data_IF_762943553323
#
_entry.id   IF_762943553323
#
_cell.length_a   1.000
_cell.length_b   1.000
_cell.length_c   1.000
_cell.angle_alpha   90.00
_cell.angle_beta   90.00
_cell.angle_gamma   90.00
#
_symmetry.space_group_name_H-M   'P 1'
#
loop_
_entity.id
_entity.type
_entity.pdbx_description
1 polymer ?
#
# COMPACT_ATOMS: atom_id res chain seq x y z
N UNK A 1 -52.18 -8.04 37.22
CA UNK A 1 -50.82 -9.11 37.70
C UNK A 1 -50.07 -9.16 36.17
N UNK A 2 -50.77 -8.62 34.82
CA UNK A 2 -49.82 -8.62 33.59
C UNK A 2 -49.36 -7.68 33.40
N UNK A 3 -49.40 -6.44 34.21
CA UNK A 3 -49.03 -4.70 34.21
C UNK A 3 -47.70 -4.79 34.47
N UNK A 4 -47.69 -5.46 35.40
CA UNK A 4 -46.21 -5.64 36.20
C UNK A 4 -45.66 -6.32 36.06
N UNK A 5 -45.81 -7.96 35.47
CA UNK A 5 -44.98 -8.66 34.82
C UNK A 5 -44.14 -7.93 33.45
N UNK A 6 -45.12 -6.83 32.44
CA UNK A 6 -44.57 -6.58 31.31
C UNK A 6 -43.43 -5.45 31.79
N UNK A 7 -43.58 -4.89 33.23
CA UNK A 7 -42.82 -3.66 33.51
C UNK A 7 -41.50 -4.34 34.27
N UNK A 8 -41.69 -5.28 34.63
CA UNK A 8 -40.24 -5.88 35.06
C UNK A 8 -39.55 -6.75 33.66
N UNK A 9 -40.66 -6.63 32.66
CA UNK A 9 -39.67 -7.33 31.53
C UNK A 9 -38.90 -6.24 30.70
N UNK A 10 -39.84 -5.10 30.78
CA UNK A 10 -38.89 -3.76 29.59
C UNK A 10 -38.04 -3.67 30.60
N UNK A 11 -38.24 -3.65 31.98
CA UNK A 11 -36.67 -2.84 32.76
C UNK A 11 -35.66 -4.20 32.19
N UNK A 12 -36.14 -5.21 32.30
CA UNK A 12 -34.82 -5.87 32.52
C UNK A 12 -34.29 -5.82 30.94
N UNK A 13 -35.18 -6.21 29.82
CA UNK A 13 -34.28 -5.58 28.68
C UNK A 13 -33.75 -4.09 28.29
N UNK A 14 -33.99 -3.48 28.98
CA UNK A 14 -33.42 -1.27 28.70
C UNK A 14 -31.99 -1.78 29.47
N UNK A 15 -32.14 -2.83 31.02
CA UNK A 15 -30.61 -3.19 31.50
C UNK A 15 -30.09 -4.23 30.42
N UNK A 16 -30.60 -5.04 29.57
CA UNK A 16 -29.38 -5.57 29.04
C UNK A 16 -29.35 -5.08 27.67
N UNK A 17 -30.10 -3.58 26.37
CA UNK A 17 -29.48 -2.97 25.94
C UNK A 17 -27.79 -1.92 25.95
N UNK A 18 -28.61 -1.41 27.20
CA UNK A 18 -27.21 -0.73 28.20
C UNK A 18 -26.32 -1.78 28.15
N UNK A 19 -25.99 -2.98 28.36
CA UNK A 19 -25.41 -3.81 28.89
C UNK A 19 -24.43 -4.12 27.60
N UNK A 20 -25.30 -4.28 26.34
CA UNK A 20 -24.81 -4.77 25.49
C UNK A 20 -24.48 -3.38 24.31
N UNK A 21 -25.23 -2.05 24.56
CA UNK A 21 -24.10 -1.04 24.02
C UNK A 21 -22.62 -1.04 24.62
N UNK A 22 -23.03 -1.13 25.54
CA UNK A 22 -21.09 -0.82 26.58
C UNK A 22 -20.26 -1.53 25.98
N UNK A 23 -20.49 -3.03 25.64
CA UNK A 23 -19.62 -4.23 25.02
C UNK A 23 -19.50 -3.35 23.93
N UNK A 24 -20.46 -2.99 22.76
CA UNK A 24 -20.63 -2.87 21.56
C UNK A 24 -19.13 -1.72 21.60
N UNK A 25 -19.60 -0.48 22.26
CA UNK A 25 -18.26 0.38 22.63
C UNK A 25 -17.05 -0.23 23.31
N UNK A 26 -17.15 -1.06 23.79
CA UNK A 26 -15.55 -1.23 23.95
C UNK A 26 -15.03 -2.09 23.14
N UNK A 27 -15.56 -3.27 22.32
CA UNK A 27 -15.51 -3.77 21.16
C UNK A 27 -14.34 -3.10 19.93
N UNK A 28 -15.94 -2.12 19.61
CA UNK A 28 -14.86 -1.10 18.42
C UNK A 28 -13.95 -0.41 18.80
N UNK A 29 -13.76 0.45 19.79
CA UNK A 29 -12.16 0.44 20.49
C UNK A 29 -11.36 -0.24 20.57
N UNK A 30 -11.39 -1.74 21.31
CA UNK A 30 -10.79 -2.74 20.39
C UNK A 30 -10.38 -2.98 18.92
N UNK A 31 -11.17 -2.80 18.09
CA UNK A 31 -10.85 -3.20 16.51
C UNK A 31 -9.93 -1.52 16.68
N UNK A 32 -10.76 -0.42 16.87
CA UNK A 32 -9.47 0.50 16.48
C UNK A 32 -7.86 0.50 16.61
N UNK A 33 -7.85 0.00 17.64
CA UNK A 33 -6.67 -0.23 17.77
C UNK A 33 -5.85 -1.57 17.71
N UNK A 34 -6.37 -2.53 17.09
CA UNK A 34 -6.05 -3.74 16.81
C UNK A 34 -5.78 -3.38 15.28
N UNK A 35 -6.33 -2.26 14.56
CA UNK A 35 -6.68 -2.03 13.47
C UNK A 35 -4.99 -0.93 12.71
N UNK A 36 -4.77 0.00 14.03
CA UNK A 36 -3.94 0.88 14.12
C UNK A 36 -2.22 -0.35 14.87
N UNK A 37 -2.49 -1.17 15.55
CA UNK A 37 -1.06 -1.75 15.99
C UNK A 37 -1.05 -2.74 14.17
N UNK A 38 -2.28 -2.72 13.64
CA UNK A 38 -1.87 -3.76 12.14
C UNK A 38 -1.25 -2.96 11.40
N UNK A 39 -1.61 -2.05 10.75
CA UNK A 39 -1.73 -0.54 10.16
C UNK A 39 0.65 -0.62 10.20
N UNK A 40 0.83 -0.22 11.82
CA UNK A 40 1.85 -0.15 11.96
C UNK A 40 3.14 -1.62 12.10
N UNK A 41 2.65 -2.50 11.66
CA UNK A 41 3.27 -4.07 11.49
C UNK A 41 3.65 -3.80 10.31
N UNK A 42 2.26 -3.68 9.31
CA UNK A 42 2.45 -3.96 8.21
C UNK A 42 2.65 -2.80 7.18
N UNK A 43 3.18 -1.35 7.29
CA UNK A 43 4.24 -0.38 7.14
C UNK A 43 5.78 -0.54 7.62
N UNK A 44 6.08 -1.54 8.94
CA UNK A 44 7.31 -2.40 8.79
C UNK A 44 7.72 -3.41 7.72
N UNK A 45 6.72 -3.89 7.49
CA UNK A 45 6.96 -5.51 6.62
C UNK A 45 7.24 -5.17 5.61
N UNK A 46 7.02 -4.18 5.04
CA UNK A 46 6.43 -3.46 3.62
C UNK A 46 7.88 -2.10 3.41
N UNK A 47 8.53 -2.28 4.56
CA UNK A 47 9.31 -1.28 4.42
C UNK A 47 11.11 -1.01 3.66
N UNK A 48 10.91 -2.30 2.94
CA UNK A 48 11.98 -2.80 1.78
C UNK A 48 11.27 -3.45 0.85
N UNK A 49 10.23 -3.06 0.76
CA UNK A 49 9.27 -3.63 -0.52
C UNK A 49 9.02 -2.01 -1.22
N UNK A 50 8.88 -2.42 -2.65
CA UNK A 50 8.61 -1.60 -3.39
C UNK A 50 7.64 -1.88 -4.70
N UNK A 51 6.64 -1.31 -5.47
CA UNK A 51 5.77 -1.52 -6.20
C UNK A 51 5.96 -0.65 -7.81
N UNK A 52 6.13 -2.24 -8.83
CA UNK A 52 6.34 -1.98 -10.24
C UNK A 52 5.10 -1.50 -10.40
N UNK A 53 4.67 -0.81 -11.72
CA UNK A 53 3.39 -1.06 -12.40
C UNK A 53 3.76 -0.51 -14.06
N UNK A 54 3.06 -1.25 -14.73
CA UNK A 54 3.53 -0.90 -16.14
C UNK A 54 4.23 -1.95 -16.93
N UNK A 55 5.22 -2.22 -16.08
CA UNK A 55 6.28 -3.38 -16.67
C UNK A 55 5.31 -4.53 -17.49
N UNK A 56 5.21 -4.65 -18.51
CA UNK A 56 4.78 -5.91 -19.20
C UNK A 56 5.69 -7.08 -19.17
N UNK A 57 5.33 -7.96 -18.21
CA UNK A 57 6.17 -9.45 -18.04
C UNK A 57 5.42 -10.63 -18.88
N UNK A 58 6.47 -11.16 -19.59
CA UNK A 58 5.87 -12.67 -20.02
C UNK A 58 5.92 -13.75 -19.54
N UNK A 59 6.19 -13.64 -17.82
CA UNK A 59 6.27 -15.21 -17.10
C UNK A 59 4.58 -15.26 -16.90
N UNK A 60 4.54 -16.92 -17.30
CA UNK A 60 3.21 -17.44 -17.21
C UNK A 60 3.15 -17.72 -15.60
N UNK A 61 1.98 -16.78 -15.04
CA UNK A 61 1.76 -16.85 -13.72
C UNK A 61 1.34 -18.36 -13.50
N UNK A 62 2.21 -18.82 -12.27
CA UNK A 62 2.09 -19.81 -11.50
C UNK A 62 0.31 -20.77 -11.25
N UNK A 63 -0.63 -19.55 -12.15
CA UNK A 63 -1.95 -20.09 -11.68
C UNK A 63 -1.53 -21.39 -13.09
N UNK A 64 -0.69 -21.56 -13.65
CA UNK A 64 -1.21 -23.05 -14.81
C UNK A 64 -0.26 -23.83 -13.87
N UNK A 65 0.16 -24.40 -12.86
CA UNK A 65 0.47 -25.54 -12.12
C UNK A 65 -0.61 -26.22 -11.29
N UNK A 66 -2.04 -25.15 -10.69
CA UNK A 66 -3.02 -25.32 -10.56
C UNK A 66 -3.99 -25.54 -11.16
N UNK A 67 -4.10 -25.65 -12.67
CA UNK A 67 -4.85 -26.11 -13.47
C UNK A 67 -4.81 -27.42 -14.24
N UNK A 68 -4.02 -28.46 -13.93
CA UNK A 68 -3.59 -29.52 -14.18
C UNK A 68 -3.05 -29.84 -15.48
N UNK A 69 -3.08 -28.95 -16.45
CA UNK A 69 -2.86 -28.67 -17.64
C UNK A 69 -0.96 -29.57 -17.82
N UNK A 70 -1.04 -30.88 -18.03
CA UNK A 70 -0.18 -31.15 -18.88
C UNK A 70 0.63 -30.55 -19.97
N UNK A 71 1.30 -29.40 -19.97
CA UNK A 71 2.13 -28.79 -21.44
C UNK A 71 3.34 -29.29 -21.43
N UNK A 72 3.73 -29.97 -21.85
CA UNK A 72 4.96 -30.65 -22.51
C UNK A 72 6.45 -29.79 -22.42
N UNK A 73 7.21 -30.81 -22.55
CA UNK A 73 8.67 -30.50 -22.14
C UNK A 73 9.38 -29.51 -23.24
N UNK A 74 9.13 -28.11 -22.98
CA UNK A 74 10.14 -27.48 -24.00
C UNK A 74 10.89 -26.48 -22.62
N UNK A 75 11.96 -26.90 -22.25
CA UNK A 75 12.74 -26.45 -21.28
C UNK A 75 13.58 -24.97 -22.09
N UNK A 76 13.24 -24.41 -22.68
CA UNK A 76 13.45 -23.03 -22.97
C UNK A 76 13.30 -22.13 -21.48
N UNK A 77 14.46 -21.78 -20.71
CA UNK A 77 14.63 -21.60 -19.91
C UNK A 77 13.53 -19.87 -19.90
N UNK A 78 12.49 -20.35 -18.73
CA UNK A 78 11.23 -19.18 -18.81
C UNK A 78 11.84 -18.12 -18.07
N UNK A 79 12.60 -17.22 -18.47
CA UNK A 79 13.19 -15.86 -17.74
C UNK A 79 12.54 -15.79 -16.44
N UNK A 80 12.91 -15.78 -15.70
CA UNK A 80 11.57 -15.52 -13.99
C UNK A 80 11.42 -14.13 -14.50
N UNK A 81 10.26 -14.07 -13.63
CA UNK A 81 10.14 -12.22 -13.06
C UNK A 81 10.81 -11.63 -12.78
N UNK A 82 12.17 -11.85 -11.58
CA UNK A 82 12.95 -11.33 -11.25
C UNK A 82 14.08 -10.83 -12.14
N UNK A 83 14.60 -12.03 -12.92
CA UNK A 83 15.33 -11.63 -14.41
C UNK A 83 14.83 -10.47 -15.16
N UNK A 84 13.33 -10.47 -15.75
CA UNK A 84 13.00 -9.75 -16.66
C UNK A 84 12.89 -8.61 -15.91
N UNK A 85 12.37 -8.34 -14.65
CA UNK A 85 12.62 -6.69 -14.00
C UNK A 85 13.99 -6.54 -13.71
N UNK A 86 15.37 -7.30 -13.46
CA UNK A 86 16.60 -7.19 -13.51
C UNK A 86 17.05 -6.12 -15.17
N UNK A 87 16.65 -6.79 -16.09
CA UNK A 87 16.98 -6.81 -17.48
C UNK A 87 16.19 -5.50 -17.81
N UNK A 88 14.89 -5.22 -17.05
CA UNK A 88 14.32 -4.28 -17.89
C UNK A 88 15.12 -2.78 -17.00
N UNK A 89 15.63 -2.88 -15.64
CA UNK A 89 16.08 -1.60 -15.47
C UNK A 89 17.50 -1.24 -15.30
N UNK A 90 18.40 -2.50 -15.68
CA UNK A 90 19.74 -2.86 -16.58
C UNK A 90 19.66 -1.78 -17.78
N UNK A 91 18.42 -1.96 -18.49
CA UNK A 91 18.47 -1.34 -19.86
C UNK A 91 17.77 0.48 -19.87
N UNK A 92 17.78 0.78 -18.32
CA UNK A 92 17.65 2.17 -18.60
C UNK A 92 18.88 2.84 -17.23
N UNK A 93 19.72 2.07 -17.21
CA UNK A 93 21.20 2.15 -17.10
C UNK A 93 20.73 2.29 -14.68
N UNK A 94 19.79 1.50 -14.54
CA UNK A 94 19.87 1.03 -13.47
C UNK A 94 20.05 -0.17 -12.74
N UNK A 95 21.16 -0.73 -12.44
CA UNK A 95 22.12 -1.74 -12.06
C UNK A 95 21.08 -2.38 -10.52
N UNK A 96 20.68 -3.72 -10.61
CA UNK A 96 20.11 -4.54 -9.75
C UNK A 96 20.87 -5.59 -9.96
N UNK A 97 21.19 -6.03 -8.73
CA UNK A 97 21.53 -7.66 -8.45
C UNK A 97 20.81 -8.46 -8.03
N UNK A 98 20.81 -9.37 -8.22
CA UNK A 98 20.22 -10.87 -7.87
C UNK A 98 20.19 -10.92 -6.19
N UNK A 99 21.43 -10.24 -5.61
CA UNK A 99 21.65 -11.04 -4.32
C UNK A 99 20.98 -9.51 -3.36
N UNK A 100 20.40 -8.46 -4.28
CA UNK A 100 19.87 -7.29 -3.21
C UNK A 100 18.43 -7.61 -2.97
N UNK A 101 17.59 -8.63 -4.42
CA UNK A 101 16.62 -8.98 -4.21
C UNK A 101 16.44 -10.59 -3.02
N UNK A 102 14.84 -10.31 -2.03
CA UNK A 102 14.71 -11.61 -1.06
C UNK A 102 13.63 -12.02 -1.85
N UNK A 103 12.72 -11.33 -2.71
CA UNK A 103 11.87 -11.63 -3.23
C UNK A 103 11.03 -11.09 -4.62
N UNK A 104 10.74 -11.91 -5.72
CA UNK A 104 9.95 -11.25 -6.44
C UNK A 104 8.45 -11.50 -7.04
N UNK A 105 7.26 -11.06 -6.96
CA UNK A 105 6.18 -11.65 -7.45
C UNK A 105 4.96 -10.35 -8.01
N UNK A 106 4.20 -11.13 -8.39
CA UNK A 106 3.17 -10.23 -9.04
C UNK A 106 2.15 -10.22 -8.09
N UNK A 107 1.61 -8.71 -7.87
CA UNK A 107 -0.25 -9.08 -7.50
C UNK A 107 -0.94 -9.86 -7.86
N UNK A 108 -2.08 -10.16 -7.05
CA UNK A 108 -3.33 -10.99 -7.73
C UNK A 108 -4.55 -9.44 -8.68
N UNK A 109 -4.75 -10.11 -9.19
CA UNK A 109 -5.66 -8.78 -10.37
C UNK A 109 -6.89 -9.53 -9.40
N UNK A 110 -7.91 -7.94 -9.29
CA UNK A 110 -8.82 -7.92 -9.46
C UNK A 110 -9.92 -8.05 -10.53
N UNK A 111 -9.21 -7.68 -11.56
CA UNK A 111 -10.03 -8.10 -12.74
C UNK A 111 -9.45 -9.03 -13.93
N UNK A 112 -9.62 -10.18 -14.14
CA UNK A 112 -8.78 -10.78 -15.05
C UNK A 112 -8.76 -10.26 -16.45
N UNK A 113 -10.07 -9.54 -16.87
CA UNK A 113 -10.17 -9.39 -18.34
C UNK A 113 -9.68 -8.16 -18.44
N UNK A 114 -8.55 -7.25 -17.65
CA UNK A 114 -8.17 -5.85 -17.63
C UNK A 114 -7.01 -5.99 -18.91
N UNK A 115 -6.60 -5.09 -19.43
CA UNK A 115 -5.64 -5.33 -20.54
C UNK A 115 -4.21 -4.51 -19.56
N UNK A 116 -4.39 -3.87 -18.63
CA UNK A 116 -3.28 -3.66 -17.87
C UNK A 116 -2.33 -4.73 -17.56
N UNK A 117 -0.81 -4.34 -17.30
CA UNK A 117 -0.17 -5.42 -16.70
C UNK A 117 -0.25 -5.60 -14.71
N UNK A 118 -0.07 -6.54 -14.36
CA UNK A 118 -0.48 -7.01 -12.63
C UNK A 118 0.78 -6.04 -12.36
N UNK A 119 0.64 -5.51 -11.17
CA UNK A 119 2.18 -4.67 -10.60
C UNK A 119 2.57 -6.07 -10.19
N UNK A 120 3.82 -5.45 -9.88
CA UNK A 120 4.65 -6.48 -9.12
C UNK A 120 5.72 -5.58 -8.09
N UNK A 121 5.62 -6.77 -6.89
CA UNK A 121 6.51 -6.31 -5.86
C UNK A 121 8.02 -6.99 -5.85
N UNK A 122 8.60 -6.10 -5.77
CA UNK A 122 9.68 -6.27 -5.03
C UNK A 122 10.61 -6.05 -3.42
N UNK A 123 11.13 -6.99 -3.09
CA UNK A 123 11.83 -6.78 -1.92
C UNK A 123 12.76 -7.32 -1.62
N UNK A 124 13.26 -5.92 -1.25
CA UNK A 124 15.27 -5.66 -1.16
C UNK A 124 15.91 -6.38 0.22
N UNK A 125 16.86 -7.18 0.03
CA UNK A 125 17.56 -7.44 1.74
C UNK A 125 18.06 -6.27 2.13
N UNK A 126 18.24 -4.97 1.68
CA UNK A 126 18.62 -3.56 2.34
C UNK A 126 17.77 -2.63 1.68
N UNK A 127 17.10 -1.68 2.40
CA UNK A 127 16.68 -0.80 2.32
C UNK A 127 17.09 0.20 1.20
N UNK A 128 18.40 0.48 1.64
CA UNK A 128 19.46 1.49 0.76
C UNK A 128 19.25 1.39 -0.83
N UNK A 129 19.20 0.20 -0.98
CA UNK A 129 18.83 -0.27 -2.50
C UNK A 129 17.94 0.01 -3.00
N UNK A 130 16.58 -0.47 -2.18
CA UNK A 130 14.96 0.40 -2.65
C UNK A 130 15.15 1.67 -2.82
N UNK A 131 15.83 2.94 -1.97
CA UNK A 131 15.56 4.05 -1.64
C UNK A 131 17.04 3.79 -3.22
N UNK A 132 17.71 4.07 -3.55
CA UNK A 132 18.53 4.02 -4.38
C UNK A 132 17.89 3.63 -5.65
N UNK A 133 17.02 2.78 -5.63
CA UNK A 133 16.19 2.78 -6.73
C UNK A 133 15.13 3.73 -7.16
N UNK A 134 14.41 4.10 -6.20
CA UNK A 134 13.98 5.11 -6.21
C UNK A 134 14.19 6.28 -6.62
N UNK A 135 15.41 6.95 -6.17
CA UNK A 135 15.75 7.88 -6.24
C UNK A 135 16.10 7.92 -7.78
N UNK A 136 16.43 7.14 -8.72
CA UNK A 136 16.10 6.71 -10.09
C UNK A 136 15.42 6.64 -11.12
N UNK A 137 14.12 6.77 -10.26
CA UNK A 137 12.71 6.93 -10.94
C UNK A 137 12.37 7.71 -12.15
N UNK A 138 13.26 8.89 -11.85
CA UNK A 138 12.95 9.56 -13.64
C UNK A 138 13.59 9.20 -14.36
N UNK A 139 14.50 8.31 -14.39
CA UNK A 139 14.97 7.80 -15.32
C UNK A 139 13.90 6.46 -16.47
N UNK A 140 12.88 6.04 -15.50
CA UNK A 140 11.32 5.54 -16.09
C UNK A 140 10.67 6.38 -17.06
N UNK A 141 11.08 7.70 -17.03
CA UNK A 141 9.99 9.02 -17.55
C UNK A 141 9.97 8.28 -19.19
N UNK A 142 8.37 8.25 -19.99
CA UNK A 142 8.60 7.70 -20.90
C UNK A 142 7.86 6.40 -21.30
N UNK A 143 8.52 5.63 -20.16
CA UNK A 143 8.11 4.12 -20.74
C UNK A 143 6.95 3.49 -20.40
N UNK A 144 6.35 4.40 -19.40
CA UNK A 144 5.19 3.84 -18.97
C UNK A 144 5.13 2.98 -17.61
N UNK A 145 6.33 2.62 -17.63
CA UNK A 145 6.69 2.13 -16.01
C UNK A 145 6.75 2.97 -14.91
N UNK A 146 6.27 2.51 -13.56
CA UNK A 146 6.26 3.41 -12.37
C UNK A 146 7.01 2.64 -11.09
N UNK A 147 7.00 3.34 -10.28
CA UNK A 147 8.20 2.53 -9.23
C UNK A 147 7.98 3.66 -7.83
N UNK A 148 7.36 2.82 -7.12
CA UNK A 148 6.37 3.70 -5.35
C UNK A 148 6.70 2.55 -4.65
N UNK A 149 6.63 3.62 -3.89
CA UNK A 149 6.88 2.46 -1.98
C UNK A 149 6.08 1.66 -2.06
N UNK A 150 5.67 0.62 -1.40
CA UNK A 150 4.66 -0.13 -0.99
C UNK A 150 3.72 -0.26 0.02
N UNK A 151 2.80 1.14 0.02
CA UNK A 151 2.42 1.55 1.28
C UNK A 151 0.98 0.82 1.57
N UNK A 152 0.97 1.08 2.86
CA UNK A 152 -0.46 0.13 3.40
C UNK A 152 -1.91 0.64 2.60
N UNK A 153 -2.87 -0.28 2.63
CA UNK A 153 -4.09 0.69 1.80
C UNK A 153 -4.40 2.26 2.63
N UNK A 154 -4.29 2.51 4.01
CA UNK A 154 -4.54 3.51 4.55
C UNK A 154 -3.44 4.72 4.03
N UNK A 155 -2.17 4.18 4.02
CA UNK A 155 -1.33 5.10 3.87
C UNK A 155 -1.11 5.55 2.08
N UNK A 156 -2.05 5.12 1.03
CA UNK A 156 -1.80 5.22 -0.05
C UNK A 156 -3.39 5.92 -0.55
N UNK A 157 -4.21 5.98 0.41
CA UNK A 157 -5.31 7.05 0.36
C UNK A 157 -4.75 8.48 0.84
N UNK A 158 -4.45 8.33 1.72
CA UNK A 158 -3.50 9.70 2.22
C UNK A 158 -2.67 10.18 1.00
N UNK A 159 -1.81 9.44 0.98
CA UNK A 159 -0.79 9.95 0.00
C UNK A 159 -1.53 10.48 -1.68
N UNK A 160 -2.89 9.77 -2.10
CA UNK A 160 -3.58 10.15 -2.90
C UNK A 160 -3.94 11.19 -2.74
N UNK A 161 -4.56 11.71 -1.28
CA UNK A 161 -5.44 13.22 -0.92
C UNK A 161 -4.43 14.10 -1.31
N UNK A 162 -2.94 14.21 -0.52
CA UNK A 162 -2.32 14.71 -0.40
C UNK A 162 -1.65 15.08 -1.75
N UNK A 163 -2.03 14.42 -2.52
CA UNK A 163 -1.58 14.69 -4.11
C UNK A 163 -2.44 15.74 -4.80
N UNK A 164 -3.69 15.15 -4.35
CA UNK A 164 -4.73 16.09 -4.36
C UNK A 164 -4.41 17.41 -4.13
N UNK A 165 -4.46 18.04 -3.35
CA UNK A 165 -4.00 18.79 -2.24
C UNK A 165 -3.03 19.91 -3.04
N UNK A 166 -1.76 19.00 -2.75
CA UNK A 166 -0.92 20.02 -3.85
C UNK A 166 -1.05 20.01 -5.47
N UNK A 167 -1.97 19.10 -6.04
CA UNK A 167 -2.68 19.91 -7.30
C UNK A 167 -3.51 20.82 -7.57
N UNK A 168 -4.03 20.99 -6.34
CA UNK A 168 -5.00 22.15 -5.77
C UNK A 168 -4.18 23.47 -5.14
N UNK A 169 -2.62 23.19 -5.34
CA UNK A 169 -2.04 24.49 -4.65
C UNK A 169 -2.74 24.47 -3.32
N UNK A 170 -2.74 23.83 -2.36
CA UNK A 170 -3.11 24.16 -0.75
C UNK A 170 -2.36 23.42 -0.23
N UNK A 171 -1.20 22.28 -0.48
CA UNK A 171 0.13 22.23 0.45
C UNK A 171 1.47 22.37 -0.82
N UNK A 172 2.29 22.79 -0.52
CA UNK A 172 3.46 23.13 -1.20
C UNK A 172 4.16 21.40 -2.02
N UNK A 173 4.34 20.95 -1.60
CA UNK A 173 4.94 19.43 -1.65
C UNK A 173 4.31 18.21 -0.86
N UNK A 174 3.79 16.71 -1.37
CA UNK A 174 4.12 15.51 -0.35
C UNK A 174 5.22 14.72 -1.47
N UNK A 175 4.99 13.76 -0.54
CA UNK A 175 6.39 12.26 -1.30
C UNK A 175 6.13 11.14 0.40
N UNK A 176 6.36 10.49 -0.35
CA UNK A 176 6.21 9.15 0.75
C UNK A 176 8.01 8.71 1.27
N UNK A 177 8.09 8.53 2.26
CA UNK A 177 9.43 7.68 2.83
C UNK A 177 9.41 6.77 4.18
N UNK A 178 9.75 5.55 3.82
CA UNK A 178 9.52 4.25 4.51
C UNK A 178 8.25 4.08 4.79
N UNK A 179 6.97 4.48 3.60
CA UNK A 179 6.01 3.74 4.20
C UNK A 179 5.52 4.62 4.47
N UNK A 180 5.64 6.07 4.79
CA UNK A 180 4.97 7.11 5.44
C UNK A 180 4.73 8.10 4.67
N UNK A 181 3.93 8.83 5.00
CA UNK A 181 3.30 10.09 3.86
C UNK A 181 3.97 11.66 4.60
N UNK A 182 4.18 11.90 4.16
CA UNK A 182 4.59 13.55 4.50
C UNK A 182 4.49 14.59 3.11
N UNK A 183 4.03 15.98 3.88
CA UNK A 183 3.46 17.24 3.33
C UNK A 183 4.51 18.26 4.06
N UNK A 184 4.69 19.35 2.74
CA UNK A 184 5.35 20.04 3.02
C UNK A 184 4.20 21.61 2.75
N UNK A 185 3.77 22.23 4.21
CA UNK A 185 3.16 23.31 4.23
C UNK A 185 3.69 24.19 3.49
N UNK A 186 2.36 25.32 2.48
CA UNK A 186 3.09 26.88 2.68
C UNK A 186 2.83 27.65 3.58
N UNK A 187 4.34 28.43 3.26
CA UNK A 187 4.34 29.64 4.36
C UNK A 187 4.57 30.87 3.43
N UNK A 188 3.98 32.34 4.46
CA UNK A 188 3.96 33.17 3.89
C UNK A 188 5.68 33.51 3.25
N UNK A 189 6.39 32.94 4.19
CA UNK A 189 7.92 33.18 3.91
C UNK A 189 8.64 31.55 3.73
N UNK A 190 9.93 31.03 3.36
CA UNK A 190 10.33 29.74 3.70
C UNK A 190 10.38 29.10 4.84
N UNK A 191 11.01 30.23 5.74
CA UNK A 191 11.06 30.01 7.41
C UNK A 191 9.55 29.39 8.00
N UNK A 192 8.52 29.79 7.17
CA UNK A 192 7.41 29.47 7.50
C UNK A 192 6.81 28.13 7.20
N UNK A 193 7.15 27.61 6.28
CA UNK A 193 6.94 26.09 5.76
C UNK A 193 7.57 25.09 6.62
N UNK A 194 6.59 24.00 6.71
CA UNK A 194 6.71 22.87 7.61
C UNK A 194 6.73 21.72 7.34
N UNK A 195 7.41 20.93 7.38
CA UNK A 195 7.08 19.60 7.30
C UNK A 195 6.61 18.42 7.80
N UNK A 196 5.67 18.22 7.53
CA UNK A 196 4.94 16.96 8.26
C UNK A 196 4.44 15.74 8.35
N UNK A 197 4.57 15.26 9.16
CA UNK A 197 4.18 13.35 8.16
C UNK A 197 2.50 13.43 9.12
N UNK A 198 2.05 12.75 8.14
CA UNK A 198 0.70 12.58 8.12
C UNK A 198 0.26 11.25 8.29
N UNK A 199 -0.77 10.92 9.38
CA UNK A 199 -0.33 9.81 10.31
C UNK A 199 -2.23 9.53 9.60
N UNK A 200 -3.13 10.35 10.25
CA UNK A 200 -4.59 10.16 9.57
C UNK A 200 -5.15 10.90 8.45
N UNK A 201 -5.96 10.93 7.92
CA UNK A 201 -6.89 11.36 6.85
C UNK A 201 -7.69 12.50 7.27
N UNK A 202 -7.92 12.82 8.42
CA UNK A 202 -7.95 13.98 9.12
C UNK A 202 -7.19 15.05 9.24
N UNK A 203 -5.57 14.37 9.32
CA UNK A 203 -4.50 15.13 9.29
C UNK A 203 -4.64 16.48 7.87
N UNK A 204 -5.18 15.88 7.02
CA UNK A 204 -5.53 16.44 5.96
C UNK A 204 -6.41 17.75 6.03
N UNK A 205 -7.85 17.75 6.48
CA UNK A 205 -8.75 18.49 6.47
C UNK A 205 -8.45 20.16 6.59
N UNK A 206 -7.22 20.29 7.61
CA UNK A 206 -7.07 21.79 7.88
C UNK A 206 -6.66 21.95 6.56
N UNK A 207 -6.24 21.13 5.30
CA UNK A 207 -5.72 22.02 3.94
C UNK A 207 -6.74 22.01 3.22
N UNK A 208 -8.00 21.81 3.30
CA UNK A 208 -9.17 21.23 2.07
C UNK A 208 -9.69 22.40 1.77
#
# INVERSE_FOLDING_TARGET
>A
MEILQLTQQVNLLQAQVSGYEAKLKKKDDQIKELEKRLDVAEQYYRLDDLIISGLKTRHRAYSNVAAGNNADDTAAETETLESQVIQFFGSKDIPIHRNQISACHTLPRNNKNSTTSPAIIIRFVNRKDKVGLLQQGFKLKGTGVFVNEHLTRKNGNIAYAARQLKKAKKIKATWTRNCKVYIRTNGATPEDERVLMVKEMDDLNLYK
#
